data_IF_730051965311
#
_entry.id   IF_730051965311
#
_cell.length_a   1.000
_cell.length_b   1.000
_cell.length_c   1.000
_cell.angle_alpha   90.00
_cell.angle_beta   90.00
_cell.angle_gamma   90.00
#
_symmetry.space_group_name_H-M   'P 1'
#
loop_
_entity.id
_entity.type
_entity.pdbx_description
1 polymer ?
#
# COMPACT_ATOMS: atom_id res chain seq x y z
N UNK A 1 3.11 -9.27 6.30
CA UNK A 1 2.68 -8.98 7.73
C UNK A 1 1.78 -8.53 8.26
N UNK A 2 1.97 -8.06 9.28
CA UNK A 2 0.86 -7.74 10.00
C UNK A 2 0.37 -6.80 11.02
N UNK A 3 -0.74 -5.79 10.62
CA UNK A 3 -0.87 -4.27 11.31
C UNK A 3 -1.47 -4.43 12.30
N UNK A 4 -1.29 -3.90 13.38
CA UNK A 4 -2.02 -3.23 14.83
C UNK A 4 -3.03 -1.96 14.57
N UNK A 5 -3.81 -2.06 14.61
CA UNK A 5 -4.96 -0.88 14.62
C UNK A 5 -5.86 -1.39 15.38
N UNK A 6 -6.01 -0.58 16.50
CA UNK A 6 -6.92 -0.41 18.04
C UNK A 6 -6.68 -1.82 18.69
N UNK A 7 -5.40 -1.96 19.04
CA UNK A 7 -4.95 -3.81 19.70
C UNK A 7 -5.71 -4.66 19.29
N UNK A 8 -5.82 -4.51 18.01
CA UNK A 8 -5.89 -5.97 16.93
C UNK A 8 -5.18 -6.16 15.77
N UNK A 9 -4.55 -6.94 16.17
CA UNK A 9 -3.71 -7.62 14.71
C UNK A 9 -4.60 -7.68 13.24
N UNK A 10 -4.17 -7.15 11.90
CA UNK A 10 -4.68 -7.30 11.02
C UNK A 10 -3.40 -7.83 10.36
N UNK A 11 -3.92 -9.01 9.45
CA UNK A 11 -2.91 -9.70 8.56
C UNK A 11 -3.40 -8.80 7.10
N UNK A 12 -2.06 -8.63 6.66
CA UNK A 12 -2.11 -7.97 4.84
C UNK A 12 -1.97 -8.61 4.12
N UNK A 13 -3.16 -8.39 3.04
CA UNK A 13 -2.94 -9.60 2.15
C UNK A 13 -2.85 -8.86 0.59
N UNK A 14 -2.20 -8.57 -0.14
CA UNK A 14 -2.20 -8.13 -1.22
C UNK A 14 -2.56 -8.72 -2.53
N UNK A 15 -3.76 -9.61 -2.97
CA UNK A 15 -4.73 -9.91 -3.30
C UNK A 15 -5.48 -9.08 -4.94
N UNK A 16 -6.10 -9.69 -5.38
CA UNK A 16 -7.23 -8.90 -6.62
C UNK A 16 -8.28 -8.22 -5.70
N UNK A 17 -8.49 -7.91 -4.25
CA UNK A 17 -9.46 -7.10 -4.12
C UNK A 17 -8.43 -6.27 -3.62
N UNK A 18 -7.24 -6.20 -3.09
CA UNK A 18 -6.28 -5.09 -3.04
C UNK A 18 -5.92 -4.39 -4.36
N UNK A 19 -5.54 -4.89 -5.71
CA UNK A 19 -5.32 -4.38 -6.18
C UNK A 19 -6.18 -3.28 -6.96
N UNK A 20 -7.57 -3.82 -6.46
CA UNK A 20 -8.87 -3.13 -7.00
C UNK A 20 -9.52 -2.03 -6.00
N UNK A 21 -9.04 -1.94 -4.93
CA UNK A 21 -8.86 -1.18 -3.97
C UNK A 21 -8.20 -0.07 -4.37
N UNK A 22 -7.20 -0.37 -4.66
CA UNK A 22 -5.27 1.05 -5.37
C UNK A 22 -6.03 1.66 -6.51
N UNK A 23 -6.25 1.02 -7.53
CA UNK A 23 -6.58 1.23 -8.37
C UNK A 23 -7.86 1.92 -8.32
N UNK A 24 -8.95 1.79 -7.57
CA UNK A 24 -9.83 2.83 -7.51
C UNK A 24 -9.54 4.55 -6.68
N UNK A 25 -8.22 4.12 -5.92
CA UNK A 25 -7.54 5.25 -5.06
C UNK A 25 -6.85 6.23 -5.87
N UNK A 26 -5.94 5.56 -6.80
CA UNK A 26 -5.12 5.69 -7.25
C UNK A 26 -5.19 6.20 -8.97
N UNK A 27 -6.67 6.21 -9.01
CA UNK A 27 -7.10 6.33 -10.62
C UNK A 27 -7.27 7.73 -11.15
N UNK A 28 -6.20 7.27 -12.54
CA UNK A 28 -5.84 8.33 -13.58
C UNK A 28 -6.63 8.04 -14.70
N UNK A 29 -7.24 9.07 -14.83
CA UNK A 29 -8.54 9.61 -15.99
C UNK A 29 -7.61 10.36 -17.06
N UNK A 30 -7.24 9.26 -18.21
CA UNK A 30 -6.74 10.46 -19.43
C UNK A 30 -7.52 9.46 -20.56
N UNK A 31 -8.63 10.92 -20.91
CA UNK A 31 -9.47 11.27 -21.93
C UNK A 31 -10.71 10.15 -22.14
N UNK A 32 -11.25 9.91 -20.74
CA UNK A 32 -11.74 9.28 -20.18
C UNK A 32 -11.24 7.15 -20.09
N UNK A 33 -10.55 7.34 -20.30
CA UNK A 33 -9.69 6.06 -20.14
C UNK A 33 -9.14 5.84 -18.53
N UNK A 34 -9.39 4.92 -17.58
CA UNK A 34 -9.07 4.42 -16.68
C UNK A 34 -8.50 3.64 -16.50
N UNK A 35 -6.95 3.82 -16.34
CA UNK A 35 -5.47 2.90 -16.73
C UNK A 35 -5.47 1.91 -15.34
N UNK A 36 -5.41 1.06 -15.08
CA UNK A 36 -5.51 0.44 -13.63
C UNK A 36 -3.37 -0.13 -13.25
N UNK A 37 -3.53 1.90 -12.89
CA UNK A 37 -1.82 2.03 -12.42
C UNK A 37 -1.69 1.94 -10.74
N UNK A 38 -3.11 1.22 -9.72
CA UNK A 38 -3.06 1.82 -8.86
C UNK A 38 -2.01 1.02 -7.48
N UNK A 39 -1.37 -0.50 -7.87
CA UNK A 39 -0.21 -0.72 -7.68
C UNK A 39 1.39 -0.21 -7.91
N UNK A 40 0.97 0.68 -9.45
CA UNK A 40 2.63 1.07 -9.23
C UNK A 40 2.03 2.63 -8.72
N UNK A 41 1.52 3.22 -8.55
CA UNK A 41 1.24 4.33 -8.23
C UNK A 41 1.25 4.76 -6.61
N UNK A 42 1.12 3.35 -5.81
CA UNK A 42 0.64 3.29 -4.51
C UNK A 42 2.65 2.57 -4.17
N UNK A 43 3.31 2.21 -5.14
CA UNK A 43 4.54 1.54 -5.04
C UNK A 43 5.75 3.35 -5.40
N UNK A 44 5.08 4.32 -6.39
CA UNK A 44 5.49 5.00 -5.97
C UNK A 44 6.10 6.12 -5.13
N UNK A 45 5.00 6.40 -4.55
CA UNK A 45 4.22 6.87 -3.17
C UNK A 45 5.26 6.30 -2.22
N UNK A 46 4.88 4.94 -1.78
CA UNK A 46 5.72 4.42 -0.66
C UNK A 46 7.23 4.77 -0.52
N UNK A 47 7.53 4.63 -1.90
CA UNK A 47 9.44 4.80 -2.52
C UNK A 47 9.86 5.91 -2.04
N UNK A 48 9.13 7.24 -2.26
CA UNK A 48 9.28 8.68 -1.85
C UNK A 48 8.50 8.77 -0.72
N UNK A 49 8.50 8.04 0.75
CA UNK A 49 8.23 7.99 2.12
C UNK A 49 7.11 8.86 2.29
N UNK A 50 5.66 8.94 1.36
CA UNK A 50 4.73 9.89 1.39
C UNK A 50 3.81 8.91 2.23
N UNK A 51 3.38 9.73 3.79
CA UNK A 51 2.65 8.41 4.99
C UNK A 51 1.13 8.08 4.62
N UNK A 52 0.83 9.21 3.56
CA UNK A 52 -0.93 9.04 2.93
C UNK A 52 -0.87 7.35 2.61
N UNK A 53 0.52 7.32 1.50
CA UNK A 53 0.46 5.74 1.16
C UNK A 53 0.22 5.28 1.93
N UNK A 54 0.47 5.23 3.14
CA UNK A 54 0.53 3.89 4.06
C UNK A 54 -0.68 3.60 4.64
N UNK A 55 -1.66 4.48 4.44
CA UNK A 55 -2.70 4.31 4.80
C UNK A 55 -3.88 3.44 3.98
N UNK A 56 -3.79 3.86 2.78
CA UNK A 56 -4.46 3.46 1.49
C UNK A 56 -3.76 2.30 1.14
N UNK A 57 -2.18 1.69 1.77
CA UNK A 57 -2.08 0.55 1.03
C UNK A 57 -2.49 -0.51 2.32
N UNK A 58 -2.45 -0.07 3.51
CA UNK A 58 -2.30 -1.02 4.68
C UNK A 58 -4.08 -1.26 4.51
N UNK A 59 -5.04 -0.20 4.58
CA UNK A 59 -6.49 -0.08 4.20
C UNK A 59 -6.80 -1.16 3.22
N UNK A 60 -5.91 -0.89 2.04
CA UNK A 60 -6.05 -2.12 0.60
C UNK A 60 -6.03 -3.24 1.49
N UNK A 61 -4.92 -3.80 1.80
CA UNK A 61 -4.11 -4.95 2.27
C UNK A 61 -5.37 -5.77 3.93
N UNK A 62 -6.24 -4.72 4.31
CA UNK A 62 -6.75 -5.26 5.13
C UNK A 62 -7.97 -5.29 5.29
N UNK A 63 -8.61 -4.93 3.69
CA UNK A 63 -10.34 -4.85 3.04
C UNK A 63 -10.82 -6.25 2.99
N UNK A 64 -10.14 -7.34 2.86
CA UNK A 64 -10.35 -8.60 2.92
C UNK A 64 -11.08 -9.20 3.91
N UNK A 65 -11.06 -9.03 5.24
CA UNK A 65 -11.46 -9.09 6.74
C UNK A 65 -13.04 -7.91 6.49
N UNK A 66 -13.59 -8.77 7.13
CA UNK A 66 -15.58 -8.80 7.85
C UNK A 66 -15.57 -7.35 8.62
N UNK A 67 -14.69 -7.05 9.22
CA UNK A 67 -14.84 -6.20 9.90
C UNK A 67 -13.15 -4.96 9.94
N UNK A 68 -13.22 -4.52 9.13
CA UNK A 68 -12.11 -3.32 8.55
C UNK A 68 -12.53 -2.08 9.36
N UNK A 69 -11.30 -1.76 9.67
CA UNK A 69 -11.42 -0.62 10.52
C UNK A 69 -11.87 0.38 10.13
N UNK A 70 -12.04 1.79 10.52
CA UNK A 70 -12.17 2.98 10.07
C UNK A 70 -11.43 3.64 9.43
N UNK A 71 -11.08 4.34 8.50
CA UNK A 71 -9.68 4.95 8.28
C UNK A 71 -8.71 5.77 8.90
N UNK A 72 -9.43 6.60 10.41
CA UNK A 72 -9.29 7.93 11.30
C UNK A 72 -8.79 6.59 12.00
N UNK A 73 -8.85 5.27 12.07
CA UNK A 73 -8.24 4.23 13.07
C UNK A 73 -6.57 3.95 12.53
N UNK A 74 -6.84 3.60 10.99
CA UNK A 74 -5.38 3.38 10.76
C UNK A 74 -4.44 4.09 10.38
N UNK A 75 -4.72 5.55 10.34
CA UNK A 75 -4.70 6.92 10.51
C UNK A 75 -3.18 6.97 12.04
N UNK A 76 -4.30 7.03 13.06
CA UNK A 76 -4.56 6.80 14.38
C UNK A 76 -3.05 6.08 14.43
N UNK A 77 -3.20 4.86 14.24
CA UNK A 77 -2.30 3.51 14.47
C UNK A 77 -0.99 3.89 13.47
N UNK A 78 -0.89 4.74 12.38
CA UNK A 78 0.64 4.78 12.06
C UNK A 78 1.26 6.20 12.66
N UNK A 79 0.49 7.32 13.18
CA UNK A 79 0.60 7.92 13.86
C UNK A 79 1.33 7.37 15.26
N UNK A 80 0.94 6.61 15.94
CA UNK A 80 1.35 5.61 17.11
C UNK A 80 2.92 5.13 16.84
N UNK A 81 2.44 3.91 15.62
CA UNK A 81 3.87 3.73 15.46
C UNK A 81 5.13 4.57 14.96
N UNK A 82 4.72 5.26 14.43
CA UNK A 82 5.81 6.81 14.12
C UNK A 82 6.39 7.03 15.50
N UNK A 83 6.22 7.22 16.33
CA UNK A 83 6.05 7.84 17.79
C UNK A 83 7.04 6.60 18.63
N UNK A 84 6.53 5.60 18.18
CA UNK A 84 7.04 4.44 19.37
C UNK A 84 8.70 4.13 18.80
N UNK A 85 8.23 3.91 17.09
CA UNK A 85 9.64 3.75 16.23
C UNK A 85 10.66 4.67 16.10
N UNK A 86 10.05 6.08 16.61
CA UNK A 86 11.09 7.47 15.83
C UNK A 86 10.81 7.44 14.63
N UNK A 87 9.72 7.22 13.80
CA UNK A 87 9.42 7.72 12.19
C UNK A 87 9.29 6.67 11.93
N UNK A 88 8.85 6.64 10.48
CA UNK A 88 7.73 5.76 9.37
C UNK A 88 9.05 4.47 8.72
N UNK A 89 10.05 5.11 8.78
CA UNK A 89 11.60 4.21 7.57
C UNK A 89 11.10 2.53 7.32
N UNK A 90 10.81 2.47 8.60
CA UNK A 90 11.16 1.06 8.76
C UNK A 90 9.24 0.29 8.48
N UNK A 91 8.68 0.86 8.31
CA UNK A 91 6.92 0.63 8.20
C UNK A 91 7.15 0.60 6.47
N UNK A 92 7.45 1.28 6.01
CA UNK A 92 7.57 2.01 4.42
C UNK A 92 8.78 0.69 3.87
N UNK A 93 9.47 0.43 4.62
CA UNK A 93 11.05 -0.71 4.10
C UNK A 93 9.72 -2.24 4.07
N UNK A 94 9.33 -2.36 5.10
CA UNK A 94 8.62 -3.61 5.51
C UNK A 94 7.63 -3.89 4.40
N UNK A 95 6.59 -3.19 3.75
CA UNK A 95 5.53 -3.07 3.66
C UNK A 95 5.88 -2.96 2.49
N UNK A 96 7.40 -3.06 1.81
CA UNK A 96 7.33 -2.70 0.20
C UNK A 96 7.80 -4.01 -0.01
N UNK A 97 8.64 -4.31 0.91
CA UNK A 97 9.56 -5.94 1.10
C UNK A 97 8.26 -6.70 0.93
N UNK A 98 7.44 -6.79 1.74
CA UNK A 98 6.01 -7.81 1.83
C UNK A 98 5.24 -7.94 0.34
N UNK A 99 4.88 -6.66 -0.34
CA UNK A 99 3.96 -6.25 -1.54
C UNK A 99 5.29 -6.95 -2.49
N UNK A 100 6.22 -6.91 -2.52
CA UNK A 100 7.57 -7.63 -3.39
C UNK A 100 7.57 -9.42 -3.19
N UNK A 101 6.95 -9.48 -2.05
CA UNK A 101 6.75 -11.12 -2.03
C UNK A 101 5.27 -12.06 -2.47
N UNK A 102 4.78 -11.05 -2.92
CA UNK A 102 2.94 -11.19 -2.97
C UNK A 102 3.31 -11.75 -4.34
N UNK A 103 3.01 -13.14 -4.61
CA UNK A 103 2.20 -13.64 -5.90
C UNK A 103 2.02 -13.00 -6.93
N UNK A 104 0.98 -11.98 -6.28
CA UNK A 104 -0.06 -11.31 -7.50
C UNK A 104 -0.20 -10.16 -7.37
N UNK A 105 1.26 -9.65 -7.34
CA UNK A 105 1.76 -8.58 -7.22
C UNK A 105 3.50 -7.89 -7.88
N UNK A 106 3.86 -8.99 -7.06
CA UNK A 106 5.62 -8.94 -7.48
C UNK A 106 6.24 -8.50 -9.01
N UNK A 107 5.12 -8.98 -10.45
CA UNK A 107 5.11 -9.46 -11.33
C UNK A 107 5.57 -7.96 -11.86
N UNK A 108 4.29 -7.41 -11.66
CA UNK A 108 4.14 -5.76 -11.91
C UNK A 108 4.84 -5.11 -11.33
N UNK A 109 5.23 -5.14 -10.20
CA UNK A 109 6.11 -4.40 -9.49
C UNK A 109 8.16 -3.88 -10.41
N UNK A 110 7.92 -5.85 -10.45
CA UNK A 110 9.25 -5.84 -11.17
C UNK A 110 9.36 -5.32 -12.58
N UNK A 111 7.93 -5.23 -13.48
CA UNK A 111 8.35 -4.60 -14.77
C UNK A 111 8.32 -3.35 -14.47
N UNK A 112 7.23 -3.00 -13.08
CA UNK A 112 7.35 -1.34 -13.34
C UNK A 112 8.74 -0.88 -12.82
N UNK A 113 9.49 -1.75 -12.15
CA UNK A 113 11.28 -0.90 -11.73
C UNK A 113 11.95 -1.22 -12.51
N UNK A 114 12.27 -1.71 -13.69
CA UNK A 114 12.50 -2.56 -14.70
C UNK A 114 12.68 -1.20 -15.71
N UNK A 115 11.25 -0.70 -16.10
CA UNK A 115 10.64 0.28 -17.36
C UNK A 115 11.07 1.79 -16.43
N UNK A 116 11.20 1.75 -15.35
CA UNK A 116 11.56 3.17 -14.73
C UNK A 116 13.07 3.47 -14.61
N UNK A 117 13.73 2.14 -14.40
CA UNK A 117 15.53 2.58 -14.76
C UNK A 117 15.54 2.60 -16.41
N UNK A 118 15.04 2.19 -17.10
CA UNK A 118 15.35 2.24 -18.38
C UNK A 118 15.11 3.43 -18.90
N UNK A 119 14.32 4.61 -18.19
CA UNK A 119 13.80 5.72 -18.94
C UNK A 119 15.20 6.75 -18.25
N UNK A 120 16.18 6.27 -17.83
CA UNK A 120 17.16 6.87 -17.46
C UNK A 120 18.17 7.03 -18.51
#
# INVERSE_FOLDING_TARGET
MEFKVNNKEYALKFGIKFIRQLDEVYKVDYQGLEFGMGVNLAYINLVQKNPTALVEVIKAGISHHTNTPKQSKIESAIEEYAEIHDGLSTLFTELLDEMGKSVMVKDTLKDFQEKAVKTK
#
